data_IF_677690282792
#
_entry.id   IF_677690282792
#
_cell.length_a   1.000
_cell.length_b   1.000
_cell.length_c   1.000
_cell.angle_alpha   90.00
_cell.angle_beta   90.00
_cell.angle_gamma   90.00
#
_symmetry.space_group_name_H-M   'P 1'
#
loop_
_entity.id
_entity.type
_entity.pdbx_description
1 polymer ?
#
# COMPACT_ATOMS: atom_id res chain seq x y z
N UNK A 1 13.20 -20.49 -3.40
CA UNK A 1 13.22 -19.50 -2.60
C UNK A 1 11.54 -19.10 -1.78
N UNK A 2 11.26 -18.69 -0.57
CA UNK A 2 9.77 -18.29 -1.01
C UNK A 2 10.08 -16.66 0.13
N UNK A 3 9.64 -16.00 -1.03
CA UNK A 3 9.51 -14.79 -0.91
C UNK A 3 8.57 -14.35 0.03
N UNK A 4 9.39 -13.98 1.26
CA UNK A 4 8.82 -13.50 2.55
C UNK A 4 8.12 -12.17 2.14
N UNK A 5 7.12 -11.72 1.91
CA UNK A 5 6.63 -10.32 2.01
C UNK A 5 6.71 -10.12 3.56
N UNK A 6 7.57 -9.43 3.94
CA UNK A 6 7.28 -8.52 5.66
C UNK A 6 8.23 -7.05 5.45
N UNK A 7 7.20 -6.23 6.01
CA UNK A 7 7.72 -4.69 6.28
C UNK A 7 8.86 -4.81 7.57
N UNK A 8 9.88 -4.91 7.36
CA UNK A 8 11.42 -5.17 7.89
C UNK A 8 11.88 -3.49 8.53
N UNK A 9 11.69 -3.09 7.91
CA UNK A 9 12.18 -1.24 7.78
C UNK A 9 10.81 -0.61 8.47
N UNK A 10 9.96 -0.87 7.92
CA UNK A 10 8.64 -0.43 8.67
C UNK A 10 8.83 -0.08 10.21
N UNK A 11 9.38 0.82 10.85
CA UNK A 11 8.99 1.51 12.14
C UNK A 11 7.51 1.69 12.48
N UNK A 12 7.09 1.26 13.72
CA UNK A 12 5.86 1.67 14.79
C UNK A 12 4.69 1.31 13.31
N UNK A 13 4.98 -0.17 13.07
CA UNK A 13 3.18 -0.66 12.33
C UNK A 13 2.26 -1.50 13.37
N UNK A 14 1.22 -1.43 13.27
CA UNK A 14 0.29 -1.89 13.25
C UNK A 14 -0.02 -3.38 12.82
N UNK A 15 -0.42 -4.66 13.11
CA UNK A 15 -1.01 -5.48 11.86
C UNK A 15 -2.58 -5.37 11.87
N UNK A 16 -3.32 -5.54 10.97
CA UNK A 16 -4.23 -5.52 10.81
C UNK A 16 -4.99 -6.93 11.57
N UNK A 17 -6.07 -6.97 12.17
CA UNK A 17 -6.81 -8.26 12.36
C UNK A 17 -7.53 -9.18 11.08
N UNK A 18 -7.21 -10.28 10.87
CA UNK A 18 -8.57 -11.17 9.93
C UNK A 18 -9.39 -11.02 10.97
N UNK A 19 -10.80 -10.95 10.21
CA UNK A 19 -10.69 -11.26 8.85
C UNK A 19 -10.97 -9.95 7.83
N UNK A 20 -10.57 -8.68 8.26
CA UNK A 20 -10.61 -7.19 7.64
C UNK A 20 -9.59 -7.05 6.29
N UNK A 21 -8.09 -7.45 6.35
CA UNK A 21 -7.42 -7.53 6.02
C UNK A 21 -7.57 -7.68 4.00
N UNK A 22 -8.41 -8.54 3.84
CA UNK A 22 -8.54 -8.68 2.23
C UNK A 22 -9.82 -7.91 1.69
N UNK A 23 -10.71 -8.25 2.64
CA UNK A 23 -11.69 -6.93 2.36
C UNK A 23 -11.33 -5.10 1.97
N UNK A 24 -9.90 -4.92 3.12
CA UNK A 24 -9.34 -3.65 3.27
C UNK A 24 -8.74 -3.33 1.50
N UNK A 25 -8.51 -4.78 1.42
CA UNK A 25 -6.88 -4.94 0.23
C UNK A 25 -8.23 -4.53 -0.79
N UNK A 26 -9.20 -5.71 -1.41
CA UNK A 26 -9.96 -5.26 -2.17
C UNK A 26 -10.39 -3.90 -2.71
N UNK A 27 -10.89 -3.90 -1.53
CA UNK A 27 -11.48 -1.96 -1.44
C UNK A 27 -10.46 -0.69 -2.06
N UNK A 28 -9.27 -1.29 -1.85
CA UNK A 28 -8.22 -0.33 -2.24
C UNK A 28 -7.97 -1.06 -3.91
N UNK A 29 -7.66 -2.38 -3.81
CA UNK A 29 -7.82 -2.70 -5.69
C UNK A 29 -8.42 -2.33 -6.44
N UNK A 30 -10.04 -2.29 -5.58
CA UNK A 30 -11.03 -1.58 -6.74
C UNK A 30 -11.21 -0.38 -7.19
N UNK A 31 -10.81 0.54 -6.40
CA UNK A 31 -10.42 2.02 -6.76
C UNK A 31 -9.44 2.31 -7.73
N UNK A 32 -8.55 1.69 -8.18
CA UNK A 32 -7.20 1.36 -8.94
C UNK A 32 -7.89 0.65 -10.05
N UNK A 33 -8.75 -0.58 -10.45
CA UNK A 33 -9.32 -0.87 -11.10
C UNK A 33 -10.31 -0.23 -12.00
N UNK A 34 -11.16 0.51 -11.10
CA UNK A 34 -12.65 1.17 -11.90
C UNK A 34 -12.66 2.39 -12.93
N UNK A 35 -11.75 2.21 -13.53
CA UNK A 35 -11.20 3.43 -14.29
C UNK A 35 -11.30 4.93 -13.52
N UNK A 36 -10.53 4.61 -12.76
CA UNK A 36 -10.29 5.96 -11.92
C UNK A 36 -8.90 6.36 -12.54
N UNK A 37 -8.59 7.91 -12.53
CA UNK A 37 -7.52 8.64 -13.17
C UNK A 37 -7.01 8.71 -12.43
N UNK A 38 -5.46 8.01 -12.93
CA UNK A 38 -4.33 7.84 -12.36
C UNK A 38 -3.49 9.63 -12.34
N UNK A 39 -3.22 9.79 -11.08
CA UNK A 39 -2.03 11.11 -10.96
C UNK A 39 -0.73 10.33 -10.95
N UNK A 40 0.37 10.42 -11.89
CA UNK A 40 1.46 10.15 -11.65
C UNK A 40 2.01 11.09 -10.68
N UNK A 41 3.07 10.44 -9.75
CA UNK A 41 3.73 11.23 -8.58
C UNK A 41 5.32 11.10 -9.09
N UNK A 42 5.97 12.05 -9.42
CA UNK A 42 7.29 11.47 -9.77
C UNK A 42 8.58 11.47 -9.06
N UNK A 43 8.45 11.88 -7.47
CA UNK A 43 8.67 11.42 -6.51
C UNK A 43 8.76 11.33 -4.90
N UNK A 44 9.54 10.95 -4.36
CA UNK A 44 8.87 10.62 -2.90
C UNK A 44 8.67 11.52 -2.34
N UNK A 45 9.24 13.05 -2.50
CA UNK A 45 8.91 14.37 -2.00
C UNK A 45 7.84 14.86 -1.88
N UNK A 46 7.56 14.20 -3.56
CA UNK A 46 6.06 14.72 -4.15
C UNK A 46 4.89 13.90 -3.21
N UNK A 47 5.13 12.94 -3.41
CA UNK A 47 4.00 12.01 -2.49
C UNK A 47 4.07 12.60 -0.66
N UNK A 48 4.82 12.63 -0.07
CA UNK A 48 4.98 13.58 1.21
C UNK A 48 4.06 14.40 1.39
N UNK A 49 4.48 15.24 0.39
CA UNK A 49 3.61 16.55 0.00
C UNK A 49 1.68 16.26 -0.25
N UNK A 50 1.59 15.44 -1.08
CA UNK A 50 0.51 14.90 -1.73
C UNK A 50 -0.39 14.10 -0.12
N UNK A 51 0.38 13.54 0.62
CA UNK A 51 -0.32 12.40 1.62
C UNK A 51 -0.80 13.46 2.72
N UNK A 52 -2.04 13.63 3.04
CA UNK A 52 -2.10 14.36 4.21
C UNK A 52 -1.53 13.75 5.90
N UNK A 53 -1.92 14.43 6.78
CA UNK A 53 -0.99 13.64 7.72
C UNK A 53 -2.06 12.75 8.27
N UNK A 54 -1.88 11.45 8.83
CA UNK A 54 -2.87 10.70 9.41
C UNK A 54 -2.05 9.26 9.88
N UNK A 55 -3.11 7.95 9.13
CA UNK A 55 -2.66 6.80 9.44
C UNK A 55 -3.17 6.23 8.26
N UNK A 56 -2.00 5.43 7.80
CA UNK A 56 -2.58 4.85 6.45
C UNK A 56 -2.57 3.12 6.45
N UNK A 57 -3.31 2.23 5.66
CA UNK A 57 -2.71 1.24 4.95
C UNK A 57 -1.92 1.24 4.68
N UNK A 58 -1.08 -0.06 4.68
CA UNK A 58 0.12 -0.17 3.68
C UNK A 58 0.17 -1.58 3.28
N UNK A 59 -0.07 -2.32 2.20
CA UNK A 59 0.04 -3.87 2.23
C UNK A 59 0.81 -4.22 0.39
N UNK A 60 1.76 -4.97 0.50
CA UNK A 60 2.02 -5.30 -0.56
C UNK A 60 1.05 -5.87 -1.63
N UNK A 61 1.18 -5.03 -2.85
CA UNK A 61 0.23 -5.60 -3.78
C UNK A 61 1.02 -7.38 -4.55
N UNK A 62 -0.11 -8.03 -3.73
CA UNK A 62 0.62 -9.49 -4.16
C UNK A 62 -0.58 -9.98 -3.73
N UNK A 63 -1.37 -11.06 -4.60
CA UNK A 63 -2.70 -11.64 -4.92
C UNK A 63 -2.38 -13.48 -4.98
N UNK A 64 -2.80 -14.12 -4.27
CA UNK A 64 -2.52 -16.19 -4.56
C UNK A 64 -3.90 -15.77 -4.60
N UNK A 65 -4.13 -17.46 -5.55
CA UNK A 65 -5.29 -17.84 -6.12
C UNK A 65 -5.72 -19.31 -5.41
N UNK A 66 -6.78 -19.44 -4.77
CA UNK A 66 -7.17 -20.95 -4.69
C UNK A 66 -8.09 -21.33 -5.20
N UNK A 67 -8.48 -22.20 -5.80
CA UNK A 67 -9.46 -22.37 -6.76
C UNK A 67 -10.17 -20.80 -7.14
N UNK A 68 -11.42 -21.13 -7.49
CA UNK A 68 -12.09 -19.49 -7.59
C UNK A 68 -11.62 -18.21 -7.00
N UNK A 69 -11.20 -18.82 -5.64
CA UNK A 69 -11.15 -17.11 -4.93
C UNK A 69 -9.81 -16.65 -4.87
N UNK A 70 -9.64 -15.52 -4.92
CA UNK A 70 -8.47 -14.36 -4.87
C UNK A 70 -8.08 -13.82 -3.83
N UNK A 71 -6.97 -14.17 -2.98
CA UNK A 71 -6.61 -13.16 -1.46
C UNK A 71 -5.44 -12.74 -1.83
N UNK A 72 -5.41 -11.94 -0.77
CA UNK A 72 -3.81 -10.89 -0.17
C UNK A 72 -3.19 -12.40 0.07
N UNK A 73 -1.86 -12.46 -0.64
CA UNK A 73 -0.93 -12.65 -0.13
C UNK A 73 0.60 -12.35 0.50
N UNK A 74 0.36 -11.12 0.73
CA UNK A 74 1.24 -9.89 1.33
C UNK A 74 0.93 -10.23 2.50
N UNK A 75 2.02 -9.00 3.30
CA UNK A 75 1.53 -8.60 4.39
C UNK A 75 1.13 -6.92 4.22
N UNK A 76 -0.17 -6.82 5.11
CA UNK A 76 -1.10 -5.45 5.64
C UNK A 76 -0.79 -4.91 6.67
N UNK A 77 -0.65 -3.92 6.89
CA UNK A 77 -0.24 -3.16 8.29
C UNK A 77 -0.92 -1.66 8.45
N UNK A 78 -0.63 -0.86 9.03
CA UNK A 78 -1.11 0.27 9.19
C UNK A 78 0.16 0.87 10.45
N UNK A 79 0.40 1.58 9.51
CA UNK A 79 1.48 2.76 10.23
C UNK A 79 1.47 4.46 10.19
N UNK A 80 1.55 5.51 10.59
CA UNK A 80 1.99 6.84 10.55
C UNK A 80 2.45 7.54 9.16
N UNK A 81 2.13 8.47 8.24
CA UNK A 81 2.58 9.07 7.50
C UNK A 81 4.09 8.81 7.50
N UNK A 82 4.75 9.02 8.56
CA UNK A 82 6.18 9.80 9.18
C UNK A 82 7.22 8.51 8.83
N UNK A 83 6.06 7.25 9.55
CA UNK A 83 6.87 6.60 9.09
C UNK A 83 6.75 5.72 8.11
N UNK A 84 5.82 5.70 6.87
CA UNK A 84 5.64 5.40 5.90
C UNK A 84 6.96 5.91 4.55
N UNK A 85 6.43 7.43 5.17
CA UNK A 85 7.67 8.16 4.28
C UNK A 85 9.62 8.03 4.58
N UNK A 86 9.35 7.42 5.55
CA UNK A 86 10.46 7.34 6.48
C UNK A 86 11.20 5.79 5.21
N UNK A 87 9.98 4.68 6.07
CA UNK A 87 10.19 3.21 5.21
C UNK A 87 10.57 3.31 3.71
N UNK A 88 9.79 3.92 3.20
CA UNK A 88 9.86 4.05 1.43
C UNK A 88 10.86 4.80 1.13
N UNK A 89 11.28 5.95 1.54
CA UNK A 89 12.88 6.37 1.50
C UNK A 89 13.86 4.91 2.01
N UNK A 90 14.24 4.80 3.09
CA UNK A 90 15.16 3.11 3.22
C UNK A 90 14.98 2.37 2.16
N UNK A 91 13.70 1.87 1.76
CA UNK A 91 13.49 0.61 0.56
C UNK A 91 14.20 1.34 -0.21
N UNK A 92 13.68 2.33 -0.54
CA UNK A 92 14.55 3.05 -2.51
C UNK A 92 15.97 2.86 -2.09
N UNK A 93 16.39 3.43 -1.19
CA UNK A 93 18.00 3.57 -0.60
C UNK A 93 18.71 2.28 -0.97
N UNK A 94 17.92 0.71 -0.52
CA UNK A 94 18.43 -0.32 -0.77
C UNK A 94 18.24 -1.24 -1.89
N UNK A 95 17.41 -0.20 -2.77
CA UNK A 95 16.60 -1.00 -4.21
C UNK A 95 15.74 -2.09 -3.68
N UNK A 96 14.63 -1.97 -2.72
CA UNK A 96 13.66 -3.34 -1.97
C UNK A 96 12.48 -2.39 -2.23
N UNK A 97 12.34 -1.77 -2.95
CA UNK A 97 11.03 -0.96 -2.97
C UNK A 97 9.89 -2.11 -3.85
N UNK A 98 9.34 -2.37 -3.15
CA UNK A 98 8.35 -3.07 -3.90
C UNK A 98 6.78 -2.78 -4.51
N UNK A 99 6.05 -3.23 -4.82
CA UNK A 99 4.69 -3.03 -4.91
C UNK A 99 3.82 -3.15 -4.21
N UNK A 100 3.39 -2.06 -3.91
CA UNK A 100 2.71 -1.17 -2.68
C UNK A 100 1.37 -1.18 -3.29
N UNK A 101 0.26 -1.15 -1.95
CA UNK A 101 -1.01 0.06 -1.95
C UNK A 101 -1.17 0.46 -0.95
N UNK A 102 -1.69 1.65 -0.77
CA UNK A 102 -1.14 2.64 0.41
C UNK A 102 -2.41 3.55 0.04
N UNK A 103 -3.50 3.40 1.65
CA UNK A 103 -4.65 4.28 1.30
C UNK A 103 -4.78 5.07 2.73
N UNK A 104 -5.30 6.46 3.39
CA UNK A 104 -5.60 6.73 4.32
C UNK A 104 -6.64 5.76 4.99
N UNK A 105 -6.60 5.58 6.29
CA UNK A 105 -7.79 5.09 7.26
C UNK A 105 -8.45 4.80 6.43
N UNK A 106 -9.50 4.52 6.69
CA UNK A 106 -10.87 4.16 5.61
C UNK A 106 -12.02 2.97 6.67
N UNK A 107 -12.95 3.33 6.60
CA UNK A 107 -14.34 2.35 6.69
C UNK A 107 -15.32 2.26 5.49
N UNK A 108 -15.23 0.86 4.96
CA UNK A 108 -16.02 0.63 3.57
C UNK A 108 -14.99 1.02 2.24
N UNK A 109 -14.91 2.37 1.67
CA UNK A 109 -13.85 2.92 0.99
C UNK A 109 -12.73 4.04 0.93
N UNK A 110 -11.52 3.27 0.16
CA UNK A 110 -10.85 4.37 0.66
C UNK A 110 -11.20 5.95 -0.24
N UNK A 111 -10.66 7.09 0.17
CA UNK A 111 -10.86 8.44 0.11
C UNK A 111 -9.51 8.27 -1.42
N UNK A 112 -8.62 7.75 -1.03
CA UNK A 112 -7.61 7.66 -2.19
C UNK A 112 -6.92 6.73 -2.13
N UNK A 113 -6.36 6.15 -3.68
CA UNK A 113 -5.30 5.08 -3.30
C UNK A 113 -4.21 5.38 -3.71
N UNK A 114 -2.91 5.54 -3.44
CA UNK A 114 -1.34 5.22 -4.07
C UNK A 114 -1.22 3.86 -3.98
N UNK A 115 -0.93 3.40 -5.58
CA UNK A 115 -0.23 2.21 -5.97
C UNK A 115 1.13 2.55 -6.21
N UNK A 116 2.26 2.16 -5.61
CA UNK A 116 3.66 1.93 -5.78
C UNK A 116 3.77 0.61 -7.37
N UNK A 117 3.84 1.00 -8.18
CA UNK A 117 4.32 -0.21 -9.00
C UNK A 117 5.45 0.07 -10.13
N UNK A 118 6.12 -0.48 -10.39
CA UNK A 118 7.51 -0.18 -10.63
C UNK A 118 8.48 1.08 -10.89
N UNK A 119 8.94 0.87 -9.17
CA UNK A 119 9.41 2.32 -8.63
C UNK A 119 8.79 3.46 -8.86
N UNK A 120 7.29 3.61 -9.59
CA UNK A 120 6.56 4.86 -10.08
C UNK A 120 5.08 4.50 -9.20
N UNK A 121 4.58 5.94 -8.40
CA UNK A 121 3.83 6.05 -7.31
C UNK A 121 2.33 6.58 -8.63
N UNK A 122 1.44 6.35 -8.19
CA UNK A 122 0.41 6.61 -9.22
C UNK A 122 -1.11 7.28 -8.20
N UNK A 123 -1.58 8.11 -7.80
CA UNK A 123 -2.35 8.24 -7.22
C UNK A 123 -4.05 7.93 -7.86
N UNK A 124 -4.80 7.51 -7.57
CA UNK A 124 -6.46 7.16 -7.62
C UNK A 124 -7.38 7.93 -6.52
N UNK A 125 -8.35 8.24 -7.22
CA UNK A 125 -9.40 8.93 -6.36
C UNK A 125 -10.48 8.57 -6.95
#
# INVERSE_FOLDING_TARGET
>A
MKNTYSFKLLANKQHCCKPDKNALFFAMLELTEAGATAHPIATLDALEKALPDGHYHVAHNVVSRKGKTVYLDGEMVITRKDDLIMFLKQSAAINDLRDLLIAPTFSGAPAFVVSLYDESFHLYR
#
